data_IF_027318852448
#
_entry.id   IF_027318852448
#
_cell.length_a   1.000
_cell.length_b   1.000
_cell.length_c   1.000
_cell.angle_alpha   90.00
_cell.angle_beta   90.00
_cell.angle_gamma   90.00
#
_symmetry.space_group_name_H-M   'P 1'
#
loop_
_entity.id
_entity.type
_entity.pdbx_description
1 polymer ?
#
# COMPACT_ATOMS: atom_id res chain seq x y z
N UNK A 1 -65.71 16.66 13.36
CA UNK A 1 -66.62 15.64 12.67
C UNK A 1 -65.46 14.13 11.73
N UNK A 2 -65.30 13.22 12.23
CA UNK A 2 -64.44 11.88 11.94
C UNK A 2 -63.55 12.63 11.32
N UNK A 3 -61.91 11.62 11.69
CA UNK A 3 -61.92 10.36 11.94
C UNK A 3 -61.17 10.11 11.30
N UNK A 4 -59.82 8.99 11.40
CA UNK A 4 -59.68 8.18 10.18
C UNK A 4 -57.92 8.11 10.15
N UNK A 5 -57.51 6.61 10.72
CA UNK A 5 -56.13 6.26 10.62
C UNK A 5 -55.26 5.94 9.09
N UNK A 6 -54.25 4.68 9.67
CA UNK A 6 -53.64 4.29 8.22
C UNK A 6 -52.63 4.77 7.28
N UNK A 7 -51.36 4.72 7.06
CA UNK A 7 -50.60 3.77 7.39
C UNK A 7 -49.89 2.87 5.79
N UNK A 8 -48.80 3.12 5.52
CA UNK A 8 -48.07 2.20 4.54
C UNK A 8 -48.12 2.89 3.26
N UNK A 9 -47.34 2.89 2.00
CA UNK A 9 -46.44 1.29 1.95
C UNK A 9 -45.14 2.28 0.96
N UNK A 10 -43.99 1.89 1.58
CA UNK A 10 -42.88 2.39 0.90
C UNK A 10 -42.59 1.16 -0.41
N UNK A 11 -42.92 1.34 -1.78
CA UNK A 11 -42.38 0.15 -2.84
C UNK A 11 -40.82 0.62 -3.09
N UNK A 12 -40.47 -0.49 -2.80
CA UNK A 12 -38.87 -0.93 -3.37
C UNK A 12 -39.20 -1.24 -4.46
N UNK A 13 -38.24 -0.83 -6.03
CA UNK A 13 -37.89 -1.10 -7.33
C UNK A 13 -37.04 -0.99 -7.72
N UNK A 14 -35.46 -1.03 -7.36
CA UNK A 14 -34.73 -1.22 -8.10
C UNK A 14 -34.08 -1.94 -8.69
N UNK A 15 -34.70 -2.23 -10.15
CA UNK A 15 -34.48 -3.44 -10.69
C UNK A 15 -32.97 -3.28 -11.43
N UNK A 16 -32.15 -4.47 -11.45
CA UNK A 16 -31.38 -5.09 -12.04
C UNK A 16 -29.76 -3.96 -12.73
N UNK A 17 -28.80 -4.47 -11.88
CA UNK A 17 -27.21 -4.17 -12.50
C UNK A 17 -27.17 -5.48 -13.30
N UNK A 18 -26.91 -5.63 -14.67
CA UNK A 18 -26.09 -6.34 -15.32
C UNK A 18 -24.93 -5.99 -15.02
N UNK A 19 -23.68 -7.01 -15.06
CA UNK A 19 -22.04 -6.73 -15.06
C UNK A 19 -21.72 -6.35 -16.77
N UNK A 20 -21.72 -5.51 -16.92
CA UNK A 20 -20.87 -4.82 -17.97
C UNK A 20 -19.43 -4.95 -17.67
N UNK A 21 -18.96 -6.11 -18.18
CA UNK A 21 -17.14 -5.78 -18.17
C UNK A 21 -16.70 -4.68 -18.82
N UNK A 22 -16.56 -3.16 -17.97
CA UNK A 22 -15.84 -2.07 -19.27
C UNK A 22 -14.21 -1.98 -19.07
N UNK A 23 -13.71 -2.50 -20.45
CA UNK A 23 -12.19 -2.13 -20.65
C UNK A 23 -11.80 -1.21 -20.70
N UNK A 24 -10.43 -0.63 -19.53
CA UNK A 24 -9.62 0.62 -19.60
C UNK A 24 -9.39 1.42 -20.46
N UNK A 25 -9.49 2.45 -20.78
CA UNK A 25 -8.59 3.40 -21.46
C UNK A 25 -8.81 4.33 -20.64
N UNK A 26 -7.38 5.00 -20.86
CA UNK A 26 -7.17 5.94 -19.50
C UNK A 26 -5.52 5.83 -19.12
N UNK A 27 -4.42 5.81 -20.00
CA UNK A 27 -2.90 6.32 -19.67
C UNK A 27 -3.30 7.88 -19.30
N UNK A 28 -3.51 8.01 -18.15
CA UNK A 28 -3.03 9.76 -17.48
C UNK A 28 -1.72 9.88 -16.35
N UNK A 29 -0.93 10.33 -17.00
CA UNK A 29 0.48 10.39 -16.14
C UNK A 29 0.22 11.50 -15.44
N UNK A 30 0.62 12.18 -14.42
CA UNK A 30 1.54 13.17 -13.82
C UNK A 30 1.04 14.58 -13.79
N UNK A 31 0.32 14.71 -12.28
CA UNK A 31 0.84 15.83 -11.35
C UNK A 31 0.68 16.07 -10.19
N UNK A 32 1.62 16.29 -9.63
CA UNK A 32 2.63 15.99 -8.27
C UNK A 32 1.88 15.30 -6.95
N UNK A 33 2.08 14.16 -6.99
CA UNK A 33 2.18 13.41 -5.90
C UNK A 33 3.71 13.26 -5.24
N UNK A 34 4.42 14.24 -4.32
CA UNK A 34 5.18 14.40 -3.51
C UNK A 34 5.92 13.06 -3.09
N UNK A 35 5.59 11.87 -4.15
CA UNK A 35 6.29 11.01 -3.77
C UNK A 35 8.09 10.57 -4.34
N UNK A 36 8.65 9.75 -3.76
CA UNK A 36 9.96 9.03 -4.57
C UNK A 36 10.00 8.21 -5.31
N UNK A 37 9.26 7.52 -5.66
CA UNK A 37 8.85 6.03 -6.45
C UNK A 37 7.75 6.14 -7.24
N UNK A 38 8.55 5.81 -8.85
CA UNK A 38 7.41 5.55 -9.85
C UNK A 38 6.09 4.75 -9.70
N UNK A 39 4.97 5.55 -9.61
CA UNK A 39 3.82 4.32 -9.22
C UNK A 39 3.31 3.19 -10.41
N UNK A 40 3.72 3.44 -11.38
CA UNK A 40 4.13 2.03 -12.19
C UNK A 40 4.95 1.00 -12.26
N UNK A 41 6.15 1.23 -11.24
CA UNK A 41 7.23 0.19 -10.72
C UNK A 41 6.61 -0.11 -10.04
N UNK A 42 5.84 -0.13 -8.63
CA UNK A 42 5.17 -0.63 -7.98
C UNK A 42 4.41 -1.02 -8.08
N UNK A 43 3.09 -0.71 -8.84
CA UNK A 43 2.09 -1.53 -10.18
C UNK A 43 2.10 -2.48 -10.19
N UNK A 44 3.71 -2.67 -10.90
CA UNK A 44 4.49 -4.06 -11.06
C UNK A 44 4.58 -5.11 -10.18
N UNK A 45 5.66 -4.42 -9.74
CA UNK A 45 5.72 -5.25 -8.39
C UNK A 45 4.69 -5.90 -7.51
N UNK A 46 3.67 -5.29 -7.19
CA UNK A 46 2.18 -5.31 -6.58
C UNK A 46 1.72 -6.71 -7.62
N UNK A 47 1.47 -6.68 -8.75
CA UNK A 47 0.86 -7.72 -10.05
C UNK A 47 2.39 -8.91 -10.30
N UNK A 48 3.09 -8.66 -9.23
CA UNK A 48 3.85 -9.94 -9.54
C UNK A 48 3.50 -10.96 -8.69
N UNK A 49 2.75 -10.28 -7.52
CA UNK A 49 1.48 -11.80 -7.00
C UNK A 49 0.58 -12.27 -7.93
N UNK A 50 0.29 -13.60 -8.23
CA UNK A 50 -0.19 -14.01 -9.09
C UNK A 50 -2.33 -14.03 -8.34
N UNK A 51 -1.25 -14.14 -7.16
CA UNK A 51 -2.81 -14.06 -6.65
C UNK A 51 -3.91 -12.50 -5.88
N UNK A 52 -2.90 -11.64 -6.47
CA UNK A 52 -3.46 -9.88 -6.81
C UNK A 52 -4.30 -9.84 -8.03
N UNK A 53 -5.21 -9.61 -7.85
CA UNK A 53 -6.44 -9.41 -9.03
C UNK A 53 -6.13 -8.00 -9.13
N UNK A 54 -7.54 -6.92 -9.56
CA UNK A 54 -6.99 -5.53 -9.77
C UNK A 54 -6.44 -5.19 -8.32
N UNK A 55 -5.24 -4.14 -8.48
CA UNK A 55 -5.02 -3.07 -8.01
C UNK A 55 -5.11 -1.84 -7.72
N UNK A 56 -6.01 -0.96 -6.96
CA UNK A 56 -6.72 0.51 -7.30
C UNK A 56 -5.42 1.09 -7.24
N UNK A 57 -5.41 2.50 -7.65
CA UNK A 57 -4.43 3.41 -8.19
C UNK A 57 -4.48 3.96 -6.42
N UNK A 58 -5.36 4.06 -5.38
CA UNK A 58 -5.13 4.79 -4.34
C UNK A 58 -4.40 3.55 -3.29
N UNK A 59 -4.18 2.36 -3.81
CA UNK A 59 -3.25 1.07 -3.15
C UNK A 59 -2.09 1.16 -3.23
N UNK A 60 -2.07 1.79 -4.67
CA UNK A 60 -1.00 2.00 -5.42
C UNK A 60 0.08 2.85 -4.93
N UNK A 61 -0.52 4.22 -4.50
CA UNK A 61 -0.23 4.78 -3.53
C UNK A 61 0.35 4.63 -2.40
N UNK A 62 -0.67 4.54 -1.55
CA UNK A 62 -0.44 4.04 -0.54
C UNK A 62 0.68 3.13 -0.22
N UNK A 63 0.95 2.41 -0.79
CA UNK A 63 1.89 1.49 -0.51
C UNK A 63 3.73 2.12 -1.41
N UNK A 64 3.29 2.79 -2.41
CA UNK A 64 4.48 3.89 -2.96
C UNK A 64 4.79 5.05 -1.55
N UNK A 65 4.36 5.17 -0.48
CA UNK A 65 4.15 6.48 0.49
C UNK A 65 4.78 5.94 1.72
N UNK A 66 3.87 4.35 2.04
CA UNK A 66 4.78 3.16 2.98
C UNK A 66 5.97 3.06 2.33
N UNK A 67 6.07 2.55 1.23
CA UNK A 67 7.65 1.97 0.83
C UNK A 67 8.66 3.58 1.04
N UNK A 68 8.19 4.55 0.74
CA UNK A 68 9.29 5.81 1.50
C UNK A 68 9.30 5.71 2.88
N UNK A 69 8.23 5.74 4.06
CA UNK A 69 8.27 5.97 5.57
C UNK A 69 9.07 4.33 5.71
N UNK A 70 9.07 3.20 5.47
CA UNK A 70 9.87 2.07 5.59
C UNK A 70 11.33 2.07 5.34
N UNK A 71 11.66 2.70 3.85
CA UNK A 71 13.03 3.08 3.61
C UNK A 71 13.69 4.00 4.88
N UNK A 72 12.85 5.44 4.75
CA UNK A 72 13.27 6.03 5.94
C UNK A 72 13.81 5.83 7.31
N UNK A 73 12.81 4.52 7.67
CA UNK A 73 12.65 3.98 9.16
C UNK A 73 14.24 2.69 9.21
N UNK A 74 14.11 2.18 7.81
CA UNK A 74 15.30 1.19 8.30
C UNK A 74 16.64 1.78 8.29
N UNK A 75 16.58 2.83 7.05
CA UNK A 75 17.81 3.64 7.47
C UNK A 75 18.43 3.89 8.55
N UNK A 76 17.34 4.88 9.20
CA UNK A 76 17.82 5.54 10.50
C UNK A 76 17.87 4.43 11.56
N UNK A 77 17.31 2.94 11.77
CA UNK A 77 17.58 2.06 12.64
C UNK A 77 19.19 1.54 12.68
N UNK A 78 19.34 1.48 10.75
CA UNK A 78 20.79 0.57 10.60
C UNK A 78 21.87 1.74 10.61
N UNK A 79 21.72 2.81 11.00
CA UNK A 79 22.87 3.62 10.97
C UNK A 79 22.82 4.37 12.64
N UNK A 80 21.64 3.53 13.49
CA UNK A 80 22.13 3.26 14.75
C UNK A 80 22.70 2.97 15.49
N UNK A 81 22.58 1.17 14.82
CA UNK A 81 23.84 0.38 15.46
C UNK A 81 25.33 0.20 14.30
N UNK A 82 25.01 1.22 13.56
CA UNK A 82 26.13 1.76 12.90
C UNK A 82 27.31 2.90 13.57
N UNK A 83 26.37 3.74 14.04
CA UNK A 83 26.36 4.77 15.26
C UNK A 83 27.29 4.08 16.64
N UNK A 84 26.69 2.90 16.92
CA UNK A 84 27.07 2.09 18.01
C UNK A 84 28.25 1.35 18.00
N UNK A 85 28.70 1.52 16.80
CA UNK A 85 29.89 0.86 16.76
C UNK A 85 31.11 1.91 16.13
N UNK A 86 30.73 3.08 16.64
CA UNK A 86 31.78 4.48 16.19
C UNK A 86 32.53 4.53 14.90
N UNK A 87 31.17 3.83 13.76
CA UNK A 87 31.41 3.88 12.36
C UNK A 87 30.84 5.46 11.74
N UNK A 88 30.77 5.57 10.70
CA UNK A 88 30.25 6.33 9.59
C UNK A 88 29.29 5.77 8.64
N UNK A 89 30.52 4.76 8.25
CA UNK A 89 29.58 3.81 6.33
C UNK A 89 28.54 2.99 7.23
N UNK A 90 27.11 2.59 6.74
CA UNK A 90 26.41 1.90 7.02
C UNK A 90 26.95 0.91 6.11
N UNK A 91 26.72 -0.80 6.76
CA UNK A 91 27.14 -1.96 6.36
C UNK A 91 25.83 -2.96 6.12
N UNK A 92 26.26 -4.06 5.30
CA UNK A 92 25.09 -5.05 5.77
C UNK A 92 24.70 -5.44 7.17
N UNK A 93 26.15 -5.68 7.78
CA UNK A 93 25.66 -6.58 8.84
C UNK A 93 24.56 -5.41 9.94
N UNK A 94 24.69 -4.09 9.68
CA UNK A 94 24.02 -3.15 10.73
C UNK A 94 22.67 -3.02 10.29
N UNK A 95 22.11 -3.62 8.75
CA UNK A 95 20.78 -3.85 8.38
C UNK A 95 20.71 -5.63 8.94
N UNK A 96 21.39 -6.52 8.78
CA UNK A 96 20.83 -7.81 9.05
C UNK A 96 20.77 -7.40 11.09
N UNK A 97 21.42 -7.19 11.92
CA UNK A 97 21.18 -6.55 13.18
C UNK A 97 20.05 -5.70 13.15
N UNK A 98 19.15 -4.87 12.55
CA UNK A 98 18.21 -4.36 12.55
C UNK A 98 16.76 -5.41 12.43
N UNK A 99 17.00 -6.41 11.76
CA UNK A 99 15.97 -7.13 11.13
C UNK A 99 16.12 -8.72 12.26
N UNK A 100 16.69 -8.62 12.68
CA UNK A 100 16.95 -9.58 14.09
C UNK A 100 16.81 -8.74 15.23
N UNK A 101 16.64 -7.75 15.53
CA UNK A 101 16.17 -6.65 16.65
C UNK A 101 14.94 -6.52 16.98
N UNK A 102 14.39 -6.42 15.72
CA UNK A 102 13.02 -5.70 15.47
C UNK A 102 12.14 -6.93 14.84
N UNK A 103 11.24 -7.23 15.72
CA UNK A 103 9.95 -8.24 15.29
C UNK A 103 9.43 -7.65 13.81
N UNK A 104 8.47 -6.35 14.24
CA UNK A 104 8.29 -6.19 12.78
C UNK A 104 9.35 -6.11 11.50
N UNK A 105 10.27 -6.24 11.14
CA UNK A 105 11.43 -6.37 10.12
C UNK A 105 11.05 -7.81 9.95
N UNK A 106 11.12 -8.92 10.74
CA UNK A 106 10.71 -10.30 10.27
C UNK A 106 10.60 -10.83 8.91
N UNK A 107 9.63 -10.10 8.33
CA UNK A 107 9.12 -10.34 7.13
C UNK A 107 10.59 -10.47 5.96
N UNK A 108 11.46 -9.84 6.67
CA UNK A 108 13.06 -9.75 5.53
C UNK A 108 14.00 -10.52 6.30
N UNK A 109 13.61 -11.56 7.02
CA UNK A 109 14.87 -12.78 6.80
C UNK A 109 14.79 -13.51 5.98
N UNK A 110 15.93 -13.96 5.43
CA UNK A 110 16.53 -14.40 4.06
C UNK A 110 16.51 -13.87 2.92
N UNK A 111 15.79 -12.61 3.06
CA UNK A 111 15.68 -11.91 2.19
C UNK A 111 17.05 -11.38 1.62
N UNK A 112 17.95 -10.98 2.12
CA UNK A 112 19.47 -10.10 2.36
C UNK A 112 20.70 -11.56 1.98
N UNK A 113 20.54 -12.62 1.25
CA UNK A 113 21.76 -13.79 1.51
C UNK A 113 22.35 -13.48 0.23
#
# INVERSE_FOLDING_TARGET
MAGGESETNASLNNNGVEAATEELPGEEEEKGSGLRFPLARIKRIMKADPELGLASQDAVFLVAKATELFVESLALEAYHYTSQSKKKTVSRRDVDHCIDAIEALAFLDGAMD
#
